data_IF_900851954938
#
_entry.id   IF_900851954938
#
_cell.length_a   1.000
_cell.length_b   1.000
_cell.length_c   1.000
_cell.angle_alpha   90.00
_cell.angle_beta   90.00
_cell.angle_gamma   90.00
#
_symmetry.space_group_name_H-M   'P 1'
#
loop_
_entity.id
_entity.type
_entity.pdbx_description
1 polymer ?
#
# COMPACT_ATOMS: atom_id res chain seq x y z
N UNK A 1 36.24 0.35 6.15
CA UNK A 1 36.09 1.61 7.09
C UNK A 1 34.81 1.76 6.91
N UNK A 2 34.87 2.06 8.69
CA UNK A 2 33.64 2.24 9.42
C UNK A 2 32.98 3.45 9.26
N UNK A 3 31.72 3.59 8.57
CA UNK A 3 30.48 4.69 8.38
C UNK A 3 30.42 4.56 9.78
N UNK A 4 30.41 5.94 10.11
CA UNK A 4 30.02 6.36 11.76
C UNK A 4 28.58 6.42 11.24
N UNK A 5 27.05 5.53 11.93
CA UNK A 5 25.90 6.21 11.97
C UNK A 5 25.80 7.25 13.06
N UNK A 6 25.86 8.38 13.07
CA UNK A 6 25.11 9.85 13.28
C UNK A 6 23.55 9.72 13.75
N UNK A 7 22.56 9.08 14.71
CA UNK A 7 21.69 9.38 14.41
C UNK A 7 21.31 10.76 15.13
N UNK A 8 20.80 11.91 14.66
CA UNK A 8 20.35 13.24 14.85
C UNK A 8 18.96 13.12 15.41
N UNK A 9 19.03 13.12 16.86
CA UNK A 9 17.82 13.29 17.98
C UNK A 9 17.16 14.87 17.40
N UNK A 10 15.84 14.47 16.75
CA UNK A 10 14.75 15.59 16.68
C UNK A 10 14.60 15.87 17.52
N UNK A 11 13.86 17.27 17.87
CA UNK A 11 13.47 18.12 19.36
C UNK A 11 11.81 18.02 19.28
N UNK A 12 11.49 16.80 20.15
CA UNK A 12 10.19 16.67 20.09
C UNK A 12 8.87 18.04 20.01
N UNK A 13 9.16 19.12 19.95
CA UNK A 13 8.59 19.89 20.14
C UNK A 13 7.97 20.52 18.68
N UNK A 14 8.13 20.01 18.17
CA UNK A 14 7.96 20.74 16.44
C UNK A 14 6.64 19.79 15.66
N UNK A 15 6.21 18.85 16.21
CA UNK A 15 5.51 17.58 15.69
C UNK A 15 4.18 17.98 16.25
N UNK A 16 3.66 18.90 17.43
CA UNK A 16 2.36 18.54 18.05
C UNK A 16 1.52 19.91 17.09
N UNK A 17 2.35 20.88 16.62
CA UNK A 17 1.43 22.05 15.33
C UNK A 17 0.90 21.67 14.25
N UNK A 18 1.12 20.61 14.04
CA UNK A 18 0.74 19.98 12.17
C UNK A 18 -0.18 19.19 12.11
N UNK A 19 -0.89 18.51 13.54
CA UNK A 19 -1.89 17.44 13.72
C UNK A 19 -3.01 18.45 13.74
N UNK A 20 -3.36 19.73 13.95
CA UNK A 20 -4.41 20.32 14.76
C UNK A 20 -5.32 21.31 13.64
N UNK A 21 -4.99 21.09 12.45
CA UNK A 21 -4.83 21.91 11.12
C UNK A 21 -6.15 20.99 10.41
N UNK A 22 -5.95 19.78 10.50
CA UNK A 22 -6.89 18.79 9.63
C UNK A 22 -8.05 18.70 10.30
N UNK A 23 -8.37 18.91 11.22
CA UNK A 23 -9.68 18.91 12.13
C UNK A 23 -10.46 20.41 11.94
N UNK A 24 -10.49 20.80 11.50
CA UNK A 24 -11.09 21.98 11.17
C UNK A 24 -11.85 22.24 9.75
N UNK A 25 -12.10 21.77 8.89
CA UNK A 25 -12.17 21.86 7.52
C UNK A 25 -13.71 20.67 7.30
N UNK A 26 -14.38 20.05 8.43
CA UNK A 26 -15.58 19.25 8.11
C UNK A 26 -16.82 19.15 8.76
N UNK A 27 -16.19 21.00 9.54
CA UNK A 27 -17.44 20.97 10.45
C UNK A 27 -18.63 22.53 9.41
N UNK A 28 -18.12 22.19 8.93
CA UNK A 28 -18.97 23.55 7.91
C UNK A 28 -19.60 23.51 6.65
N UNK A 29 -20.66 22.99 6.33
CA UNK A 29 -21.64 22.73 5.80
C UNK A 29 -22.87 21.72 5.99
N UNK A 30 -23.88 22.00 6.96
CA UNK A 30 -25.65 21.97 6.69
C UNK A 30 -26.13 23.29 7.56
N UNK A 31 -26.62 23.71 6.89
CA UNK A 31 -27.91 24.47 6.93
C UNK A 31 -28.20 25.52 5.93
N UNK A 32 -29.93 25.23 5.94
CA UNK A 32 -30.94 25.69 4.94
C UNK A 32 -31.62 25.00 4.14
N UNK A 33 -32.69 24.65 3.87
CA UNK A 33 -33.65 25.37 4.50
C UNK A 33 -35.07 24.80 4.38
N UNK A 34 -36.10 25.39 5.13
CA UNK A 34 -37.66 24.54 5.34
C UNK A 34 -38.63 25.07 4.03
N UNK A 35 -39.41 24.54 3.76
CA UNK A 35 -40.46 24.59 2.63
C UNK A 35 -41.97 23.71 3.27
N UNK A 36 -42.97 24.27 3.92
CA UNK A 36 -44.08 22.89 3.83
C UNK A 36 -45.00 23.08 2.70
N UNK A 37 -46.24 21.71 2.95
CA UNK A 37 -47.03 21.73 3.13
C UNK A 37 -47.68 20.39 2.49
N UNK A 38 -48.55 19.25 3.33
CA UNK A 38 -49.77 19.33 4.12
C UNK A 38 -50.19 18.36 3.36
N UNK A 39 -51.11 17.56 4.22
CA UNK A 39 -52.09 16.38 4.61
C UNK A 39 -52.36 15.04 3.51
N UNK A 40 -52.88 14.09 3.97
CA UNK A 40 -53.42 13.71 4.22
C UNK A 40 -53.43 12.06 5.34
N UNK A 41 -54.11 11.39 5.80
CA UNK A 41 -54.33 10.55 6.42
C UNK A 41 -55.45 9.62 6.22
N UNK A 42 -55.24 8.30 5.86
CA UNK A 42 -55.58 7.15 7.20
C UNK A 42 -54.83 6.29 7.44
N UNK A 43 -54.71 5.27 8.66
CA UNK A 43 -54.99 4.64 9.50
C UNK A 43 -54.82 3.19 9.48
N UNK A 44 -54.19 2.66 10.08
CA UNK A 44 -53.88 1.24 10.78
C UNK A 44 -53.69 -0.06 9.69
N UNK A 45 -52.27 -0.47 10.50
CA UNK A 45 -52.57 -1.67 11.45
C UNK A 45 -51.38 -1.98 11.88
N UNK A 46 -51.10 -2.56 13.16
CA UNK A 46 -49.87 -3.06 14.10
C UNK A 46 -49.47 -4.08 13.32
N UNK A 47 -48.22 -4.66 13.20
CA UNK A 47 -47.22 -5.32 13.75
C UNK A 47 -45.96 -4.97 14.48
N UNK A 48 -45.62 -5.46 15.33
CA UNK A 48 -44.19 -5.66 15.98
C UNK A 48 -43.34 -5.79 15.30
N UNK A 49 -42.19 -4.70 15.75
CA UNK A 49 -40.92 -4.20 15.24
C UNK A 49 -40.25 -5.75 16.39
N UNK A 50 -39.26 -6.39 15.79
CA UNK A 50 -38.39 -7.48 16.52
C UNK A 50 -37.05 -6.40 16.22
N UNK A 51 -36.53 -6.18 16.95
CA UNK A 51 -35.66 -5.22 16.99
C UNK A 51 -34.16 -5.80 16.08
N UNK A 52 -33.89 -5.32 15.38
CA UNK A 52 -32.91 -5.59 14.20
C UNK A 52 -31.63 -4.33 15.27
N UNK A 53 -31.19 -4.49 15.94
CA UNK A 53 -30.07 -3.92 16.14
C UNK A 53 -28.70 -3.58 14.52
N UNK A 54 -28.78 -2.70 14.27
CA UNK A 54 -27.21 -2.28 13.85
C UNK A 54 -26.42 -2.85 14.25
N UNK A 55 -25.40 -3.50 13.56
CA UNK A 55 -24.20 -3.70 14.39
C UNK A 55 -23.68 -2.59 14.28
N UNK A 56 -22.95 -1.75 15.77
CA UNK A 56 -22.38 -0.78 15.55
C UNK A 56 -21.01 -0.95 15.03
N UNK A 57 -20.34 -0.56 13.96
CA UNK A 57 -19.54 -0.48 13.50
C UNK A 57 -18.40 -0.47 14.30
N UNK A 58 -17.91 -1.26 15.00
CA UNK A 58 -16.29 -1.28 15.64
C UNK A 58 -14.96 -0.61 15.64
N UNK A 59 -15.20 0.43 15.68
CA UNK A 59 -14.08 2.04 15.05
C UNK A 59 -12.41 0.96 15.25
N UNK A 60 -12.10 1.01 13.92
CA UNK A 60 -11.50 0.15 13.64
C UNK A 60 -10.34 0.67 14.37
N UNK A 61 -9.69 0.15 15.33
CA UNK A 61 -8.68 1.02 16.88
C UNK A 61 -7.48 1.28 15.65
N UNK A 62 -6.89 2.75 15.56
CA UNK A 62 -5.90 3.12 14.45
C UNK A 62 -5.00 2.27 15.33
N UNK A 63 -4.02 1.75 14.20
CA UNK A 63 -2.44 0.97 14.79
C UNK A 63 -1.75 1.89 14.82
N UNK A 64 -1.17 1.26 15.46
CA UNK A 64 0.28 2.47 16.32
C UNK A 64 1.17 1.87 15.94
N UNK A 65 1.93 2.62 15.30
CA UNK A 65 3.41 2.03 14.98
C UNK A 65 4.55 3.01 15.90
N UNK A 66 5.00 1.97 16.32
CA UNK A 66 6.20 2.44 17.47
C UNK A 66 7.82 3.03 16.50
N UNK A 67 8.34 3.64 16.15
CA UNK A 67 9.16 4.02 15.33
C UNK A 67 10.56 3.72 16.35
N UNK A 68 10.22 3.08 17.85
CA UNK A 68 11.65 2.67 18.03
C UNK A 68 12.18 1.13 17.93
N UNK A 69 10.96 0.24 17.10
CA UNK A 69 10.54 -1.20 16.69
C UNK A 69 11.11 -1.26 15.93
N UNK A 70 11.96 -2.38 15.45
CA UNK A 70 12.08 -2.95 13.92
C UNK A 70 11.13 -3.06 13.14
N UNK A 71 10.94 -2.47 11.63
CA UNK A 71 9.82 -2.52 11.03
C UNK A 71 10.34 -2.97 9.62
N UNK A 72 9.33 -3.93 8.77
CA UNK A 72 9.78 -4.23 7.47
C UNK A 72 8.47 -3.98 6.42
N UNK A 73 8.60 -3.66 5.25
CA UNK A 73 7.55 -3.26 4.57
C UNK A 73 7.39 -4.48 3.50
N UNK A 74 6.40 -5.52 4.04
CA UNK A 74 6.03 -6.59 2.83
C UNK A 74 5.05 -6.38 2.18
N UNK A 75 5.60 -6.20 0.54
CA UNK A 75 5.18 -5.83 -0.79
C UNK A 75 5.36 -6.86 -2.04
N UNK A 76 3.66 -6.56 -2.34
CA UNK A 76 2.99 -7.76 -3.73
C UNK A 76 2.43 -7.11 -4.58
N UNK A 77 3.30 -7.63 -5.85
CA UNK A 77 3.29 -7.30 -7.18
C UNK A 77 2.05 -7.99 -7.89
N UNK A 78 2.28 -7.17 -9.21
CA UNK A 78 0.99 -8.08 -10.34
C UNK A 78 -0.43 -8.47 -9.87
N UNK A 79 -0.97 -7.82 -8.61
CA UNK A 79 -3.07 -8.15 -8.82
C UNK A 79 -3.61 -6.71 -9.43
N UNK A 80 -4.35 -7.13 -8.98
CA UNK A 80 -5.30 -7.95 -8.02
C UNK A 80 -5.60 -9.36 -9.05
N UNK A 81 -5.36 -10.47 -8.23
CA UNK A 81 -5.93 -11.66 -8.54
C UNK A 81 -6.82 -12.04 -7.58
N UNK A 82 -7.92 -12.54 -8.61
CA UNK A 82 -9.43 -13.45 -7.91
C UNK A 82 -9.07 -14.41 -7.44
N UNK A 83 -8.00 -15.10 -7.74
CA UNK A 83 -7.97 -16.57 -7.04
C UNK A 83 -6.88 -16.04 -5.49
N UNK A 84 -5.96 -15.44 -5.60
CA UNK A 84 -5.00 -15.30 -4.54
C UNK A 84 -5.01 -14.05 -3.80
N UNK A 85 -4.81 -13.16 -4.26
CA UNK A 85 -5.06 -11.95 -3.44
C UNK A 85 -6.09 -11.69 -2.22
N UNK A 86 -6.77 -12.40 -2.54
CA UNK A 86 -8.44 -12.95 -1.60
C UNK A 86 -7.63 -13.28 -0.22
N UNK A 87 -7.20 -14.48 -0.47
CA UNK A 87 -6.11 -15.37 -0.02
C UNK A 87 -5.23 -14.71 1.23
N UNK A 88 -4.30 -13.77 0.07
CA UNK A 88 -3.25 -12.85 1.15
C UNK A 88 -3.86 -11.63 1.89
N UNK A 89 -5.32 -11.38 1.62
CA UNK A 89 -5.73 -10.13 2.74
C UNK A 89 -5.90 -11.08 3.93
N UNK A 90 -6.98 -12.29 3.62
CA UNK A 90 -7.26 -13.19 4.63
C UNK A 90 -6.16 -13.44 5.72
N UNK A 91 -5.01 -13.42 5.51
CA UNK A 91 -3.87 -13.73 5.86
C UNK A 91 -3.09 -12.89 6.38
N UNK A 92 -3.02 -10.81 6.23
CA UNK A 92 -3.00 -9.95 7.34
C UNK A 92 -4.09 -9.76 7.83
N UNK A 93 -5.17 -9.84 7.52
CA UNK A 93 -6.55 -9.67 8.02
C UNK A 93 -6.45 -10.31 9.88
N UNK A 94 -6.25 -11.68 9.21
CA UNK A 94 -5.85 -12.75 10.60
C UNK A 94 -4.89 -12.37 11.25
N UNK A 95 -3.60 -11.82 10.48
CA UNK A 95 -2.71 -11.69 11.96
C UNK A 95 -2.30 -9.93 12.32
N UNK A 96 -3.82 -9.01 11.68
CA UNK A 96 -3.79 -7.68 11.89
C UNK A 96 -2.76 -7.09 11.54
N UNK A 97 -2.28 -7.26 10.47
CA UNK A 97 -0.74 -7.17 9.36
C UNK A 97 -1.13 -6.05 8.64
N UNK A 98 -0.45 -5.35 7.74
CA UNK A 98 -0.78 -4.70 6.53
C UNK A 98 0.67 -4.91 5.76
N UNK A 99 0.18 -4.53 4.47
CA UNK A 99 1.07 -4.47 3.42
C UNK A 99 1.13 -3.55 2.03
N UNK A 100 1.93 -3.42 1.27
CA UNK A 100 1.72 -2.67 0.09
C UNK A 100 1.63 -3.62 -1.10
N UNK A 101 0.60 -3.14 -2.23
CA UNK A 101 0.13 -3.89 -3.49
C UNK A 101 0.09 -2.75 -3.99
N UNK A 102 1.32 -3.61 -5.18
CA UNK A 102 1.47 -2.98 -6.40
C UNK A 102 0.72 -3.54 -7.56
N UNK A 103 -0.60 -2.67 -7.92
CA UNK A 103 -1.59 -3.49 -8.83
C UNK A 103 -1.14 -3.02 -10.12
N UNK A 104 -1.43 -3.89 -11.20
CA UNK A 104 -1.89 -3.84 -12.57
C UNK A 104 -3.08 -3.33 -12.63
N UNK A 105 -3.35 -2.01 -13.45
CA UNK A 105 -4.49 -1.01 -13.44
C UNK A 105 -5.48 -2.15 -14.53
N UNK A 106 -5.49 -2.92 -15.22
CA UNK A 106 -6.22 -3.54 -15.97
C UNK A 106 -7.03 -4.58 -14.86
N UNK A 107 -6.27 -5.30 -14.17
CA UNK A 107 -6.69 -5.98 -13.29
C UNK A 107 -7.89 -5.33 -11.85
N UNK A 108 -7.30 -3.83 -11.77
CA UNK A 108 -7.90 -3.20 -10.93
C UNK A 108 -9.14 -2.77 -11.48
N UNK A 109 -9.13 -3.27 -12.44
CA UNK A 109 -10.53 -2.57 -13.26
C UNK A 109 -11.34 -4.25 -13.41
N UNK A 110 -10.43 -5.23 -13.41
CA UNK A 110 -11.43 -6.61 -13.48
C UNK A 110 -11.70 -6.90 -12.18
N UNK A 111 -11.23 -6.62 -11.22
CA UNK A 111 -11.60 -6.97 -9.65
C UNK A 111 -10.89 -5.66 -8.44
N UNK A 112 -12.16 -4.49 -8.32
CA UNK A 112 -11.97 -3.75 -7.98
C UNK A 112 -12.13 -3.47 -6.19
N UNK A 113 -13.57 -4.65 -6.00
CA UNK A 113 -13.48 -5.30 -4.51
C UNK A 113 -12.41 -5.43 -3.81
N UNK A 114 -11.08 -6.00 -4.53
CA UNK A 114 -9.67 -6.69 -3.87
C UNK A 114 -9.08 -5.61 -3.56
N UNK A 115 -8.67 -4.46 -4.07
CA UNK A 115 -8.33 -3.68 -3.69
C UNK A 115 -8.91 -2.17 -2.74
N UNK A 116 -10.15 -2.42 -2.82
CA UNK A 116 -11.24 -1.86 -1.70
C UNK A 116 -11.00 -2.49 -0.16
N UNK A 117 -10.88 -3.73 -0.83
CA UNK A 117 -10.91 -4.12 0.47
C UNK A 117 -9.54 -4.14 1.48
N UNK A 118 -8.23 -4.12 0.70
CA UNK A 118 -6.61 -4.23 0.66
C UNK A 118 -7.04 -2.43 1.35
N UNK A 119 -7.16 -1.75 1.32
CA UNK A 119 -7.66 -0.01 2.03
C UNK A 119 -8.21 -0.50 3.01
N UNK A 120 -9.52 -0.57 2.96
CA UNK A 120 -10.17 -0.96 4.57
C UNK A 120 -9.53 -1.65 5.13
N UNK A 121 -8.30 -2.62 4.76
CA UNK A 121 -7.71 -3.22 5.94
C UNK A 121 -6.68 -2.03 6.37
N UNK A 122 -6.35 -1.00 5.88
CA UNK A 122 -5.01 -0.32 5.84
C UNK A 122 -3.72 -0.66 5.15
N UNK A 123 -3.76 -1.24 4.23
CA UNK A 123 -3.32 -2.11 3.41
C UNK A 123 -2.55 -0.83 2.24
N UNK A 124 -1.30 -0.42 1.42
CA UNK A 124 -1.43 0.74 0.37
C UNK A 124 -1.77 -0.06 -0.55
N UNK A 125 -2.03 0.97 -1.16
CA UNK A 125 -1.82 0.36 -2.89
C UNK A 125 -1.18 1.59 -3.43
N UNK A 126 -0.18 0.85 -4.76
CA UNK A 126 0.49 1.22 -5.44
C UNK A 126 0.44 1.44 -7.12
N UNK A 127 0.65 1.83 -7.77
CA UNK A 127 0.70 1.63 -8.98
C UNK A 127 1.53 0.20 -9.49
N UNK A 128 1.47 -0.41 -10.48
CA UNK A 128 2.23 -1.31 -11.37
C UNK A 128 2.54 -1.44 -12.64
N UNK A 129 1.67 0.16 -13.34
CA UNK A 129 1.05 0.27 -14.76
C UNK A 129 0.15 -0.30 -15.19
N UNK A 130 -0.68 0.07 -16.21
CA UNK A 130 -2.03 -0.63 -16.62
C UNK A 130 -1.94 -1.74 -17.24
N UNK A 131 -0.56 -2.20 -17.81
CA UNK A 131 -0.65 -3.19 -18.72
C UNK A 131 0.57 -4.13 -18.34
N UNK A 132 1.26 -3.91 -17.24
CA UNK A 132 2.40 -4.58 -17.19
C UNK A 132 3.46 -4.22 -18.40
N UNK A 133 3.27 -3.27 -18.94
CA UNK A 133 4.63 -3.09 -19.67
C UNK A 133 5.86 -2.38 -19.49
N UNK A 134 6.88 -2.93 -19.59
CA UNK A 134 8.27 -2.61 -19.35
C UNK A 134 8.76 -0.52 -19.65
N UNK A 135 8.52 0.08 -19.04
CA UNK A 135 8.31 1.30 -19.33
C UNK A 135 9.80 1.84 -20.32
N UNK A 136 11.02 1.93 -19.82
CA UNK A 136 12.17 1.95 -21.07
C UNK A 136 11.58 1.41 -22.59
N UNK A 137 11.77 2.93 -23.56
CA UNK A 137 11.72 2.64 -24.92
C UNK A 137 9.81 2.66 -25.20
N UNK A 138 9.24 2.67 -24.27
CA UNK A 138 8.02 3.63 -24.62
C UNK A 138 7.90 5.10 -25.00
N UNK A 139 6.81 5.08 -26.32
CA UNK A 139 6.69 6.57 -26.14
C UNK A 139 6.49 7.61 -25.23
N UNK A 140 6.32 8.61 -25.51
CA UNK A 140 5.66 9.68 -24.09
C UNK A 140 4.10 9.68 -23.92
N UNK A 141 3.51 9.37 -25.46
CA UNK A 141 2.30 9.69 -25.54
C UNK A 141 1.41 7.67 -25.03
N UNK A 142 2.53 6.92 -25.37
CA UNK A 142 1.98 5.31 -25.01
C UNK A 142 2.25 5.22 -23.11
N UNK A 143 3.42 6.60 -22.54
CA UNK A 143 3.31 6.26 -21.12
C UNK A 143 2.74 7.53 -20.63
N UNK A 144 1.88 8.34 -21.06
CA UNK A 144 0.48 9.16 -20.65
C UNK A 144 -0.59 8.53 -20.92
N UNK A 145 -0.57 7.72 -21.73
CA UNK A 145 -2.47 6.79 -22.11
C UNK A 145 -2.16 6.09 -20.76
N UNK A 146 -0.65 4.99 -20.57
CA UNK A 146 -0.93 4.63 -19.21
C UNK A 146 -1.14 4.95 -18.13
N UNK A 147 -0.64 5.92 -17.43
CA UNK A 147 -1.01 6.53 -16.45
C UNK A 147 -2.36 7.39 -15.97
N UNK A 148 -2.99 7.67 -17.68
CA UNK A 148 -4.22 7.79 -17.28
C UNK A 148 -5.73 6.82 -17.20
N UNK A 149 -4.78 5.45 -17.87
CA UNK A 149 -5.53 4.29 -17.44
C UNK A 149 -5.57 4.07 -16.25
N UNK A 150 -4.60 3.99 -15.55
CA UNK A 150 -3.89 3.80 -14.25
C UNK A 150 -5.16 4.74 -13.28
N UNK A 151 -5.23 5.85 -13.08
CA UNK A 151 -5.71 6.82 -12.78
C UNK A 151 -7.40 6.65 -12.77
N UNK A 152 -7.66 6.33 -13.81
CA UNK A 152 -9.35 6.13 -13.79
C UNK A 152 -9.78 4.69 -13.21
N UNK A 153 -8.81 3.69 -13.18
CA UNK A 153 -9.31 2.27 -12.58
C UNK A 153 -8.89 2.69 -11.37
N UNK A 154 -7.96 2.91 -10.74
CA UNK A 154 -7.49 3.54 -8.94
C UNK A 154 -8.65 4.37 -8.32
N UNK A 155 -8.85 5.39 -9.27
CA UNK A 155 -10.26 6.57 -8.65
C UNK A 155 -11.55 5.92 -9.05
N UNK A 156 -11.90 4.80 -9.54
CA UNK A 156 -13.24 4.11 -9.59
C UNK A 156 -13.14 2.79 -8.11
N UNK A 157 -11.67 2.32 -8.10
CA UNK A 157 -11.80 1.57 -7.32
C UNK A 157 -11.86 1.65 -5.93
N UNK A 158 -10.40 2.85 -5.31
CA UNK A 158 -10.35 3.17 -4.08
C UNK A 158 -10.45 4.51 -4.02
N UNK A 159 -11.06 5.76 -5.18
CA UNK A 159 -11.36 6.75 -5.01
C UNK A 159 -10.39 7.58 -4.62
N UNK A 160 -9.17 7.69 -5.10
CA UNK A 160 -8.12 7.91 -5.25
C UNK A 160 -6.74 7.61 -6.27
N UNK A 161 -5.95 8.02 -6.83
CA UNK A 161 -4.81 7.91 -7.82
C UNK A 161 -3.67 7.38 -6.77
N UNK A 162 -2.93 6.60 -7.13
CA UNK A 162 -2.22 5.89 -6.21
C UNK A 162 -0.37 7.02 -5.94
N UNK A 163 -0.30 6.93 -4.94
CA UNK A 163 1.15 8.32 -4.76
C UNK A 163 2.53 7.29 -5.05
N UNK A 164 2.24 5.92 -4.81
CA UNK A 164 3.83 4.94 -5.26
C UNK A 164 3.01 4.36 -6.23
N UNK A 165 4.34 4.25 -7.56
CA UNK A 165 4.70 3.26 -8.49
C UNK A 165 5.89 2.41 -8.44
N UNK A 166 5.53 1.23 -8.76
CA UNK A 166 6.62 0.26 -8.74
C UNK A 166 6.65 -0.11 -10.11
N UNK A 167 7.88 0.47 -10.86
CA UNK A 167 7.69 0.15 -13.08
C UNK A 167 7.93 -1.06 -12.45
N UNK A 168 7.53 -2.08 -13.73
CA UNK A 168 7.25 -3.44 -14.20
C UNK A 168 8.69 -4.01 -14.51
N UNK A 169 9.15 -5.42 -13.84
CA UNK A 169 10.40 -5.76 -13.76
C UNK A 169 11.38 -4.70 -12.95
N UNK A 170 11.04 -3.48 -12.44
CA UNK A 170 12.06 -2.80 -11.60
C UNK A 170 12.94 -2.07 -12.87
N UNK A 171 11.84 -2.09 -14.21
CA UNK A 171 13.08 -1.29 -15.04
C UNK A 171 12.34 0.33 -15.34
N UNK A 172 13.55 0.90 -15.16
CA UNK A 172 13.03 2.72 -15.23
C UNK A 172 14.48 3.35 -15.78
N UNK A 173 14.09 4.32 -16.34
CA UNK A 173 15.35 5.50 -16.68
C UNK A 173 15.07 6.73 -16.40
N UNK A 174 15.81 7.76 -15.90
CA UNK A 174 15.68 8.93 -15.79
C UNK A 174 14.67 9.77 -15.85
N UNK A 175 14.90 10.02 -17.78
CA UNK A 175 13.67 10.17 -18.58
C UNK A 175 12.28 9.78 -18.33
N UNK A 176 12.48 8.62 -17.83
CA UNK A 176 10.98 8.54 -17.33
C UNK A 176 10.43 8.49 -15.74
N UNK A 177 11.46 9.07 -14.57
CA UNK A 177 11.10 9.89 -13.70
C UNK A 177 10.75 10.75 -13.60
N UNK A 178 10.89 11.59 -14.19
CA UNK A 178 10.28 12.99 -14.77
C UNK A 178 9.06 12.75 -15.46
N UNK A 179 8.26 11.97 -16.02
CA UNK A 179 6.76 12.00 -16.62
C UNK A 179 5.86 11.88 -15.80
N UNK A 180 6.22 11.61 -14.63
CA UNK A 180 5.78 10.73 -13.44
C UNK A 180 5.50 11.84 -12.50
N UNK A 181 3.83 11.85 -11.82
CA UNK A 181 4.24 12.77 -10.57
C UNK A 181 3.87 11.46 -9.53
N UNK A 182 3.76 10.48 -9.66
CA UNK A 182 4.00 9.28 -8.43
C UNK A 182 5.77 9.24 -7.80
N UNK A 183 5.63 8.79 -7.04
CA UNK A 183 7.33 7.92 -6.25
C UNK A 183 7.26 6.50 -6.65
N UNK A 184 8.54 6.99 -7.04
CA UNK A 184 9.25 5.04 -7.64
C UNK A 184 9.82 4.74 -6.61
N UNK A 185 9.12 3.42 -6.50
CA UNK A 185 9.50 2.48 -5.60
C UNK A 185 10.46 0.98 -6.01
N UNK A 186 11.66 0.41 -5.63
CA UNK A 186 11.92 -1.13 -5.57
C UNK A 186 11.61 -1.71 -4.77
N UNK A 187 12.89 -2.49 -4.43
CA UNK A 187 12.98 -3.65 -3.44
C UNK A 187 14.22 -3.72 -3.02
N UNK A 188 14.22 -4.33 -1.97
CA UNK A 188 15.64 -4.68 -0.98
C UNK A 188 16.16 -5.98 -0.62
N UNK A 189 14.76 -7.13 -0.72
CA UNK A 189 15.04 -8.51 -0.72
C UNK A 189 13.82 -9.04 -1.55
N UNK A 190 14.49 -9.25 -2.90
CA UNK A 190 14.02 -10.61 -3.65
C UNK A 190 13.56 -12.02 -2.83
N UNK A 191 11.99 -12.27 -2.68
CA UNK A 191 11.89 -13.65 -2.55
C UNK A 191 11.85 -14.66 -3.72
N UNK A 192 12.12 -14.01 -5.17
CA UNK A 192 12.31 -14.91 -5.84
C UNK A 192 11.12 -16.44 -6.58
N UNK A 193 10.16 -15.84 -5.72
CA UNK A 193 8.81 -16.29 -5.86
C UNK A 193 8.12 -16.79 -7.01
N UNK A 194 8.23 -15.13 -8.24
CA UNK A 194 8.14 -15.46 -9.36
C UNK A 194 8.75 -16.51 -10.14
N UNK A 195 10.11 -16.60 -9.83
CA UNK A 195 11.01 -17.61 -10.46
C UNK A 195 10.72 -19.13 -10.22
N UNK A 196 10.81 -19.62 -9.07
CA UNK A 196 11.07 -20.50 -8.69
C UNK A 196 10.05 -21.67 -8.61
N UNK A 197 8.70 -20.58 -7.56
CA UNK A 197 7.76 -21.23 -7.51
C UNK A 197 7.54 -22.27 -6.19
N UNK A 198 8.35 -21.76 -5.39
CA UNK A 198 8.80 -22.80 -4.53
C UNK A 198 8.55 -22.47 -3.01
N UNK A 199 7.76 -22.68 -2.29
CA UNK A 199 7.50 -22.18 -1.00
C UNK A 199 8.69 -22.08 -0.37
N UNK A 200 9.29 -23.28 0.11
CA UNK A 200 10.76 -23.44 1.47
C UNK A 200 11.79 -22.19 0.67
N UNK A 201 12.14 -22.35 -0.44
CA UNK A 201 12.81 -21.53 -1.24
C UNK A 201 12.40 -20.35 -1.23
N UNK A 202 11.16 -19.47 -1.43
CA UNK A 202 10.78 -17.94 -0.98
C UNK A 202 10.51 -17.90 0.33
N UNK A 203 10.72 -18.92 1.54
CA UNK A 203 10.40 -17.85 2.86
C UNK A 203 12.18 -18.28 3.27
N UNK A 204 13.09 -19.18 2.71
CA UNK A 204 14.25 -19.30 2.93
C UNK A 204 14.75 -17.86 2.58
N UNK A 205 14.34 -17.62 0.99
CA UNK A 205 15.45 -16.24 0.73
C UNK A 205 14.97 -14.90 1.17
N UNK A 206 14.07 -14.81 2.64
CA UNK A 206 13.86 -14.11 3.61
C UNK A 206 14.24 -14.42 4.96
N UNK A 207 14.13 -15.35 5.15
CA UNK A 207 14.70 -15.76 6.81
C UNK A 207 16.59 -15.68 6.52
N UNK A 208 17.14 -15.82 5.82
CA UNK A 208 18.44 -15.56 5.80
C UNK A 208 18.97 -14.74 5.44
N UNK A 209 17.73 -13.19 5.21
CA UNK A 209 18.49 -12.02 5.35
C UNK A 209 18.88 -11.71 6.91
N UNK A 210 20.23 -11.41 7.22
CA UNK A 210 20.28 -11.03 8.54
C UNK A 210 19.64 -10.03 9.31
N UNK A 211 19.39 -9.15 9.08
CA UNK A 211 18.36 -7.94 9.52
C UNK A 211 17.34 -7.27 8.47
N UNK A 212 16.14 -7.40 8.40
CA UNK A 212 15.02 -7.26 7.83
C UNK A 212 14.51 -5.84 8.49
N UNK A 213 15.08 -4.83 9.27
CA UNK A 213 14.82 -3.61 9.92
C UNK A 213 14.99 -2.41 8.58
N UNK A 214 13.66 -1.88 7.80
CA UNK A 214 13.96 -1.49 6.86
C UNK A 214 13.90 -1.81 5.68
N UNK A 215 13.78 -2.79 5.67
CA UNK A 215 13.73 -3.85 4.47
C UNK A 215 12.44 -3.61 3.78
N UNK A 216 12.25 -3.77 2.28
CA UNK A 216 11.05 -3.86 1.67
C UNK A 216 11.25 -5.00 0.62
N UNK A 217 10.18 -6.15 1.05
CA UNK A 217 10.38 -7.53 0.67
C UNK A 217 9.30 -7.73 -0.13
N UNK A 218 10.11 -8.21 -1.91
CA UNK A 218 9.09 -8.57 -2.92
C UNK A 218 8.45 -9.79 -2.97
N UNK A 219 7.30 -9.73 -2.97
CA UNK A 219 6.63 -10.63 -3.34
C UNK A 219 5.38 -10.28 -4.42
N UNK A 220 4.96 -11.64 -5.30
CA UNK A 220 3.83 -11.42 -6.23
C UNK A 220 2.18 -12.06 -5.64
N UNK A 221 1.44 -11.38 -5.84
CA UNK A 221 0.13 -11.99 -5.70
C UNK A 221 -0.87 -12.70 -6.75
N UNK A 222 -0.34 -12.83 -7.44
CA UNK A 222 -0.81 -13.65 -8.50
C UNK A 222 -0.03 -15.52 -8.46
N UNK A 223 0.17 -15.75 -7.70
CA UNK A 223 0.54 -17.10 -7.18
C UNK A 223 0.13 -18.34 -6.42
N UNK A 224 0.38 -19.33 -6.17
CA UNK A 224 -0.48 -19.95 -4.67
C UNK A 224 0.97 -20.13 -4.15
N UNK A 225 1.96 -20.42 -4.48
CA UNK A 225 3.31 -20.29 -3.36
C UNK A 225 3.52 -19.18 -2.79
N UNK A 226 3.19 -18.11 -3.58
CA UNK A 226 3.48 -16.60 -2.48
C UNK A 226 2.28 -17.12 -1.43
N UNK A 227 1.11 -16.93 -2.13
CA UNK A 227 0.03 -17.14 -0.88
C UNK A 227 0.50 -17.67 0.48
N UNK A 228 1.37 -19.25 -0.01
CA UNK A 228 1.62 -20.46 1.11
C UNK A 228 2.50 -19.51 2.02
N UNK A 229 3.56 -19.35 0.80
CA UNK A 229 4.96 -18.21 1.80
C UNK A 229 4.45 -17.18 2.37
N UNK A 230 3.45 -16.13 1.89
CA UNK A 230 2.57 -14.98 2.78
C UNK A 230 2.20 -15.99 4.07
N UNK A 231 1.47 -16.91 4.61
CA UNK A 231 1.00 -17.68 5.62
C UNK A 231 2.06 -17.97 6.75
N UNK A 232 2.91 -17.88 5.95
CA UNK A 232 4.49 -18.37 7.00
C UNK A 232 5.39 -17.50 7.13
N UNK A 233 5.30 -16.19 6.53
CA UNK A 233 6.69 -15.42 6.89
C UNK A 233 5.54 -14.27 7.52
N UNK A 234 4.18 -14.12 7.47
CA UNK A 234 3.80 -12.82 8.22
C UNK A 234 3.56 -13.21 9.61
N UNK A 235 3.27 -14.63 9.92
CA UNK A 235 3.09 -14.59 11.49
C UNK A 235 4.82 -14.53 11.97
N UNK A 236 5.51 -15.22 11.54
CA UNK A 236 7.23 -15.29 11.70
C UNK A 236 7.62 -13.67 11.73
N UNK A 237 7.21 -12.69 10.83
CA UNK A 237 8.07 -11.78 10.79
C UNK A 237 7.27 -11.23 12.43
N UNK A 238 6.55 -10.82 12.67
CA UNK A 238 5.62 -10.85 13.49
C UNK A 238 6.31 -11.12 15.36
N UNK A 239 6.56 -12.61 14.73
CA UNK A 239 6.95 -13.44 16.29
C UNK A 239 8.76 -12.48 16.47
N UNK A 240 9.26 -12.29 15.38
CA UNK A 240 10.60 -12.21 15.47
C UNK A 240 10.50 -10.27 16.00
N UNK A 241 9.40 -9.73 16.14
CA UNK A 241 8.96 -8.61 16.72
C UNK A 241 9.32 -7.35 15.58
N UNK A 242 9.10 -8.08 14.32
CA UNK A 242 8.80 -6.64 13.25
C UNK A 242 7.57 -6.23 13.18
N UNK A 243 7.28 -4.90 13.09
CA UNK A 243 6.14 -4.47 12.71
C UNK A 243 5.80 -4.49 11.71
N UNK A 244 4.96 -5.03 10.76
CA UNK A 244 4.66 -5.26 9.29
C UNK A 244 4.01 -3.63 9.01
N UNK A 245 4.87 -2.83 8.37
CA UNK A 245 4.20 -1.57 7.76
C UNK A 245 4.00 -1.27 6.55
N UNK A 246 3.20 -0.34 5.91
CA UNK A 246 3.08 0.17 4.40
C UNK A 246 4.18 0.68 3.84
N UNK A 247 4.84 0.82 2.67
CA UNK A 247 5.88 1.87 2.33
C UNK A 247 6.21 2.91 2.75
N UNK A 248 4.86 4.05 2.76
CA UNK A 248 4.78 5.09 3.10
C UNK A 248 4.80 5.05 4.45
N UNK A 249 4.71 4.42 5.19
CA UNK A 249 4.97 4.33 6.80
C UNK A 249 6.82 4.27 7.50
N UNK A 250 6.99 2.92 6.02
CA UNK A 250 8.75 2.96 6.58
C UNK A 250 9.28 4.12 5.74
N UNK A 251 9.19 4.47 4.86
CA UNK A 251 9.44 6.05 4.86
C UNK A 251 9.61 6.99 5.90
N UNK A 252 7.93 7.21 6.11
CA UNK A 252 7.89 8.06 7.83
C UNK A 252 8.63 7.51 8.71
N UNK A 253 8.60 6.51 9.40
CA UNK A 253 8.67 6.13 10.96
C UNK A 253 9.96 5.61 11.01
N UNK A 254 10.48 4.87 9.57
CA UNK A 254 11.85 4.26 9.73
C UNK A 254 12.91 4.85 9.23
N UNK A 255 12.86 5.74 7.93
CA UNK A 255 13.92 6.54 7.20
C UNK A 255 13.83 7.58 7.68
N UNK A 256 12.60 8.02 8.34
CA UNK A 256 11.78 9.61 8.80
C UNK A 256 12.53 10.71 7.43
N UNK A 257 11.72 10.73 6.22
CA UNK A 257 12.45 11.21 5.28
C UNK A 257 10.41 10.89 4.78
N UNK A 258 10.52 12.30 3.48
CA UNK A 258 9.28 12.70 2.94
C UNK A 258 10.06 12.35 1.41
N UNK A 259 9.27 11.20 0.67
CA UNK A 259 10.06 11.23 -0.36
C UNK A 259 9.65 11.94 -1.45
N UNK A 260 10.62 11.92 -2.59
CA UNK A 260 10.16 13.37 -3.66
C UNK A 260 9.72 12.74 -4.92
N UNK A 261 8.93 13.43 -5.57
CA UNK A 261 9.00 12.97 -6.61
C UNK A 261 9.92 12.42 -7.75
N UNK A 262 9.85 12.07 -8.64
CA UNK A 262 11.30 11.99 -9.99
C UNK A 262 12.59 11.45 -9.38
N UNK A 263 12.41 10.06 -8.14
CA UNK A 263 13.54 9.50 -7.65
C UNK A 263 13.11 8.00 -7.82
N UNK A 264 14.24 7.58 -7.67
CA UNK A 264 13.45 5.82 -7.31
C UNK A 264 14.41 5.48 -6.49
N UNK A 265 13.63 4.91 -5.26
CA UNK A 265 13.75 3.99 -3.91
C UNK A 265 14.21 2.80 -4.39
N UNK A 266 15.40 1.84 -4.43
CA UNK A 266 15.41 1.07 -4.81
C UNK A 266 16.93 0.55 -3.89
N UNK A 267 16.63 -0.60 -3.32
CA UNK A 267 18.03 -1.12 -2.54
C UNK A 267 19.00 -1.77 -3.77
N UNK A 268 20.14 -1.74 -4.20
CA UNK A 268 21.44 -2.41 -4.44
C UNK A 268 21.15 -3.21 -6.01
N UNK A 269 20.20 -3.80 -6.61
CA UNK A 269 19.95 -4.57 -7.68
C UNK A 269 20.28 -4.00 -9.31
N UNK A 270 19.60 -2.31 -8.87
CA UNK A 270 19.14 -2.17 -10.62
C UNK A 270 19.73 -0.52 -10.98
N UNK A 271 20.58 -0.31 -10.62
CA UNK A 271 20.63 1.27 -10.73
C UNK A 271 21.29 1.37 -12.64
N UNK A 272 20.36 1.49 -13.45
CA UNK A 272 21.05 2.94 -14.49
C UNK A 272 20.92 3.96 -14.25
N UNK A 273 21.70 5.17 -14.66
CA UNK A 273 22.51 6.32 -14.36
C UNK A 273 20.97 7.52 -13.61
N UNK A 274 20.95 7.06 -12.35
CA UNK A 274 20.03 8.82 -11.73
C UNK A 274 19.16 7.72 -10.92
N UNK A 275 19.22 6.56 -10.14
CA UNK A 275 18.68 5.77 -9.48
C UNK A 275 19.31 6.69 -7.90
N UNK A 276 18.64 7.30 -6.84
CA UNK A 276 18.90 7.35 -5.97
C UNK A 276 19.07 6.51 -4.84
N UNK A 277 19.89 5.70 -4.60
CA UNK A 277 20.03 4.72 -3.33
C UNK A 277 19.69 4.97 -1.95
N UNK A 278 19.01 4.19 -1.52
CA UNK A 278 18.77 4.02 0.39
C UNK A 278 19.81 3.45 0.58
N UNK A 279 21.02 4.04 1.35
CA UNK A 279 21.49 3.21 2.14
C UNK A 279 21.52 3.41 3.15
#
# INVERSE_FOLDING_TARGET
MHAVKTKKRINLSAVTAAALLVLLILAGLISGSAGEKSADRPRQDELSADGGGEPAAEEAKARVIDPEKPMVALTFDDGPCGEYSPLILDCLENNQAVATFFEIGCYVDQYPEIDRRAAELGCEIGSHSYYHKVLPGQSDEAIAEDQRLCREAFEKAIGADPVLIRPPQGSVVKSILNQYDQIFVGWSVDTQDWLYRDVDRTVNNVKQVGDLDGQVILMHSNYQESVQAAEILVPWLLEQGYQLVTVSELFQYHYCITPEKHYYYAYDYFVSDGALMIS
#
